data_IF_472094776300
#
_entry.id   IF_472094776300
#
_cell.length_a   1.000
_cell.length_b   1.000
_cell.length_c   1.000
_cell.angle_alpha   90.00
_cell.angle_beta   90.00
_cell.angle_gamma   90.00
#
_symmetry.space_group_name_H-M   'P 1'
#
loop_
_entity.id
_entity.type
_entity.pdbx_description
1 polymer ?
#
# COMPACT_ATOMS: atom_id res chain seq x y z
N UNK A 1 28.03 7.34 29.54
CA UNK A 1 27.38 6.67 27.92
C UNK A 1 26.33 7.71 27.72
N UNK A 2 26.14 8.19 26.56
CA UNK A 2 24.98 8.44 26.13
C UNK A 2 24.23 7.10 25.84
N UNK A 3 22.91 7.26 26.27
CA UNK A 3 22.05 6.22 26.82
C UNK A 3 21.16 5.77 25.10
N UNK A 4 21.41 4.25 24.81
CA UNK A 4 20.66 4.02 23.54
C UNK A 4 19.09 4.88 22.89
N UNK A 5 18.87 5.49 22.16
CA UNK A 5 17.83 6.10 21.70
C UNK A 5 17.23 4.88 21.50
N UNK A 6 15.69 4.49 22.10
CA UNK A 6 15.12 3.23 21.76
C UNK A 6 14.31 4.17 20.89
N UNK A 7 14.23 2.77 19.13
CA UNK A 7 13.32 3.44 18.32
C UNK A 7 12.33 2.18 18.65
N UNK A 8 11.09 2.39 18.65
CA UNK A 8 9.65 1.24 18.48
C UNK A 8 10.29 1.12 17.01
N UNK A 9 10.46 -0.29 16.56
CA UNK A 9 10.04 -0.66 15.52
C UNK A 9 8.43 -1.06 14.70
N UNK A 10 7.85 -1.37 15.23
CA UNK A 10 6.69 -1.73 15.44
C UNK A 10 5.70 -0.46 15.63
N UNK A 11 4.85 -0.78 14.36
CA UNK A 11 4.38 0.58 13.79
C UNK A 11 3.08 0.83 14.76
N UNK A 12 2.70 2.14 15.20
CA UNK A 12 1.74 2.50 16.29
C UNK A 12 0.52 2.77 15.87
N UNK A 13 0.42 3.27 14.92
CA UNK A 13 -1.35 3.97 14.22
C UNK A 13 -1.51 3.49 13.05
N UNK A 14 -2.81 3.63 12.32
CA UNK A 14 -3.38 3.87 11.02
C UNK A 14 -2.26 4.52 9.94
N UNK A 15 -1.66 5.65 10.64
CA UNK A 15 -0.82 6.67 9.64
C UNK A 15 0.29 6.23 9.26
N UNK A 16 0.80 5.49 10.80
CA UNK A 16 2.40 5.02 10.22
C UNK A 16 2.47 3.53 9.48
N UNK A 17 1.05 3.18 9.58
CA UNK A 17 0.88 1.62 8.70
C UNK A 17 0.78 2.09 7.13
N UNK A 18 0.21 3.06 7.14
CA UNK A 18 0.53 3.39 5.79
C UNK A 18 1.04 4.16 5.38
N UNK A 19 2.33 4.84 5.88
CA UNK A 19 3.65 5.10 5.49
C UNK A 19 4.65 3.93 5.26
N UNK A 20 4.68 2.62 6.02
CA UNK A 20 4.80 1.52 5.52
C UNK A 20 4.31 0.85 3.78
N UNK A 21 3.20 1.37 4.05
CA UNK A 21 2.38 0.50 2.57
C UNK A 21 3.01 1.45 1.53
N UNK A 22 3.30 3.17 1.63
CA UNK A 22 4.10 3.80 0.90
C UNK A 22 5.38 3.18 0.54
N UNK A 23 6.06 2.89 1.55
CA UNK A 23 7.34 2.44 1.65
C UNK A 23 7.20 1.15 0.60
N UNK A 24 6.74 0.20 0.65
CA UNK A 24 6.01 -1.21 -0.03
C UNK A 24 6.13 -0.72 -1.40
N UNK A 25 5.76 -0.26 -1.88
CA UNK A 25 5.11 0.14 -3.30
C UNK A 25 6.24 1.58 -3.87
N UNK A 26 7.34 1.93 -2.68
CA UNK A 26 8.51 2.34 -3.57
C UNK A 26 9.22 1.69 -4.09
N UNK A 27 9.25 0.70 -3.09
CA UNK A 27 10.56 -0.64 -2.90
C UNK A 27 9.83 -1.33 -4.14
N UNK A 28 8.59 -1.82 -4.58
CA UNK A 28 8.35 -2.82 -5.54
C UNK A 28 8.74 -1.83 -6.96
N UNK A 29 8.31 -0.45 -7.15
CA UNK A 29 8.69 0.45 -8.07
C UNK A 29 10.37 0.42 -7.87
N UNK A 30 10.91 0.44 -7.33
CA UNK A 30 12.82 0.21 -7.20
C UNK A 30 12.66 -0.96 -7.94
N UNK A 31 12.27 -1.81 -7.53
CA UNK A 31 12.70 -3.36 -8.25
C UNK A 31 12.36 -3.66 -9.49
N UNK A 32 10.93 -3.08 -9.87
CA UNK A 32 10.87 -2.68 -11.20
C UNK A 32 11.75 -2.29 -12.55
N UNK A 33 12.07 -0.84 -12.10
CA UNK A 33 13.29 -0.36 -12.71
C UNK A 33 14.55 -0.68 -12.52
N UNK A 34 15.31 -1.41 -11.42
CA UNK A 34 16.28 -1.48 -11.33
C UNK A 34 16.62 -3.02 -11.62
N UNK A 35 15.39 -4.10 -11.47
CA UNK A 35 16.16 -5.05 -11.39
C UNK A 35 14.90 -5.78 -12.28
N UNK A 36 14.74 -5.47 -13.78
CA UNK A 36 13.77 -5.58 -14.95
C UNK A 36 13.80 -7.17 -15.36
N UNK A 37 14.76 -8.03 -14.73
CA UNK A 37 15.10 -9.70 -15.09
C UNK A 37 14.77 -10.09 -13.95
N UNK A 38 14.73 -9.93 -12.49
CA UNK A 38 14.64 -10.55 -11.51
C UNK A 38 13.01 -10.79 -11.44
N UNK A 39 12.34 -12.01 -11.45
CA UNK A 39 11.17 -11.90 -11.22
C UNK A 39 10.78 -12.18 -10.03
N UNK A 40 11.23 -13.23 -8.97
CA UNK A 40 10.59 -13.46 -7.68
C UNK A 40 11.19 -12.50 -6.53
N UNK A 41 12.01 -11.28 -6.80
CA UNK A 41 11.72 -9.80 -6.41
C UNK A 41 10.70 -9.34 -6.23
N UNK A 42 10.34 -8.69 -7.47
CA UNK A 42 9.27 -8.51 -7.72
C UNK A 42 7.74 -9.13 -7.71
N UNK A 43 7.73 -10.25 -7.15
CA UNK A 43 6.74 -10.76 -6.77
C UNK A 43 6.76 -11.11 -5.61
N UNK A 44 7.55 -10.65 -5.03
CA UNK A 44 7.39 -10.60 -3.30
C UNK A 44 7.30 -9.35 -2.93
N UNK A 45 7.69 -8.50 -3.42
CA UNK A 45 6.87 -6.76 -3.10
C UNK A 45 5.95 -6.79 -3.00
N UNK A 46 5.52 -7.28 -4.65
CA UNK A 46 3.74 -7.01 -4.67
C UNK A 46 3.17 -7.67 -3.49
N UNK A 47 3.49 -8.85 -3.43
CA UNK A 47 3.55 -9.30 -1.66
C UNK A 47 3.20 -8.46 -0.68
N UNK A 48 3.77 -8.13 -0.53
CA UNK A 48 4.33 -6.99 0.75
C UNK A 48 3.59 -5.90 0.83
N UNK A 49 3.38 -5.72 -0.66
CA UNK A 49 2.57 -4.03 -0.61
C UNK A 49 0.91 -4.47 -0.72
N UNK A 50 0.69 -6.10 -0.97
CA UNK A 50 -0.57 -6.34 -0.32
C UNK A 50 -0.80 -6.86 1.07
N UNK A 51 -0.06 -7.66 1.47
CA UNK A 51 -0.22 -7.94 3.01
C UNK A 51 -0.12 -6.22 3.86
N UNK A 52 0.37 -5.47 3.72
CA UNK A 52 0.49 -3.92 4.07
C UNK A 52 -0.91 -3.36 3.97
N UNK A 53 -1.40 -3.25 2.86
CA UNK A 53 -2.61 -2.35 2.75
C UNK A 53 -3.74 -3.44 3.07
N UNK A 54 -3.64 -4.75 3.38
CA UNK A 54 -4.60 -5.24 4.11
C UNK A 54 -4.35 -5.10 5.78
N UNK A 55 -2.81 -5.11 6.23
CA UNK A 55 -2.91 -4.81 7.69
C UNK A 55 -3.95 -3.34 7.91
N UNK A 56 -3.34 -2.51 6.92
CA UNK A 56 -3.76 -0.91 7.10
C UNK A 56 -5.57 -1.13 7.29
N UNK A 57 -6.27 -1.71 6.53
CA UNK A 57 -7.33 -2.21 6.84
C UNK A 57 -8.34 -1.99 8.12
N UNK A 58 -7.65 -2.95 8.96
CA UNK A 58 -7.19 -3.74 10.55
C UNK A 58 -6.63 -2.79 11.33
N UNK A 59 -5.84 -2.02 11.01
CA UNK A 59 -5.36 -0.89 11.91
C UNK A 59 -6.39 0.65 11.59
N UNK A 60 -6.84 0.75 10.62
CA UNK A 60 -7.93 1.92 10.77
C UNK A 60 -9.18 1.38 11.21
N UNK A 61 -9.48 0.27 11.14
CA UNK A 61 -10.93 -0.19 11.55
C UNK A 61 -10.52 -0.14 13.14
N UNK A 62 -9.55 -0.72 13.94
CA UNK A 62 -9.68 -0.89 15.73
C UNK A 62 -9.46 0.84 15.46
N UNK A 63 -8.73 2.03 15.18
CA UNK A 63 -8.81 2.87 15.22
C UNK A 63 -10.15 3.84 15.32
N UNK A 64 -10.94 3.51 14.30
CA UNK A 64 -12.29 4.33 13.75
C UNK A 64 -13.61 3.51 15.19
N UNK A 65 -13.22 1.82 15.11
CA UNK A 65 -14.12 1.51 16.34
C UNK A 65 -13.77 2.33 17.88
N UNK A 66 -12.36 2.54 18.50
CA UNK A 66 -11.85 3.08 19.39
C UNK A 66 -12.55 4.15 19.66
N UNK A 67 -12.64 5.06 18.29
CA UNK A 67 -13.58 6.20 18.46
C UNK A 67 -14.74 6.45 18.51
N UNK A 68 -15.50 5.47 17.97
CA UNK A 68 -16.55 5.21 18.11
C UNK A 68 -17.04 4.79 19.56
N UNK A 69 -16.41 4.06 20.24
CA UNK A 69 -16.79 3.54 21.18
C UNK A 69 -16.65 4.66 22.41
N UNK A 70 -15.39 5.87 22.46
CA UNK A 70 -15.30 7.07 22.89
C UNK A 70 -16.41 7.75 22.82
N UNK A 71 -17.24 8.14 21.64
CA UNK A 71 -18.27 8.63 21.42
C UNK A 71 -19.73 7.75 22.24
N UNK A 72 -19.44 7.17 22.50
CA UNK A 72 -21.10 6.39 22.72
C UNK A 72 -21.80 5.67 21.69
N UNK A 73 -20.89 5.68 20.42
CA UNK A 73 -21.59 5.38 19.07
C UNK A 73 -21.66 3.85 18.57
N UNK A 74 -22.78 3.19 18.36
CA UNK A 74 -22.75 1.50 17.94
C UNK A 74 -21.55 1.54 16.74
N UNK A 75 -21.16 0.99 16.79
CA UNK A 75 -20.07 0.03 15.33
C UNK A 75 -20.74 -0.82 15.00
N UNK A 76 -20.44 -1.23 13.57
CA UNK A 76 -21.42 -1.37 12.86
C UNK A 76 -19.99 -1.81 11.46
N UNK A 77 -19.10 -2.98 11.46
CA UNK A 77 -18.13 -4.11 10.64
C UNK A 77 -18.82 -3.48 9.29
N UNK A 78 -20.25 -4.04 8.99
CA UNK A 78 -20.40 -4.09 7.39
C UNK A 78 -20.66 -2.67 7.22
N UNK A 79 -20.97 -1.65 7.52
CA UNK A 79 -20.64 -0.02 7.46
C UNK A 79 -19.05 0.12 6.88
N UNK A 80 -18.44 -0.19 7.95
CA UNK A 80 -16.37 -0.09 7.25
C UNK A 80 -16.32 -0.56 6.05
N UNK A 81 -16.50 -1.92 5.92
CA UNK A 81 -16.36 -2.47 5.17
C UNK A 81 -16.96 -1.70 3.69
N UNK A 82 -18.45 -1.78 3.94
CA UNK A 82 -18.44 -0.95 2.58
C UNK A 82 -18.18 0.49 2.13
N UNK A 83 -17.87 1.02 3.48
CA UNK A 83 -17.01 2.57 3.35
C UNK A 83 -15.73 2.34 2.11
N UNK A 84 -15.35 0.91 3.02
CA UNK A 84 -13.27 0.87 2.37
C UNK A 84 -13.58 0.41 0.97
N UNK A 85 -14.46 -0.11 0.70
CA UNK A 85 -14.67 -0.97 -0.38
C UNK A 85 -14.98 0.34 -1.54
N UNK A 86 -16.05 0.96 -1.58
CA UNK A 86 -16.24 2.25 -2.13
C UNK A 86 -15.03 3.24 -2.50
N UNK A 87 -13.87 3.14 -1.41
CA UNK A 87 -12.65 4.21 -1.15
C UNK A 87 -11.89 3.82 -1.87
N UNK A 88 -11.43 2.45 -1.42
CA UNK A 88 -9.95 1.75 -2.19
C UNK A 88 -10.31 0.49 -3.36
N UNK A 89 -11.05 1.01 -4.19
CA UNK A 89 -11.42 -0.79 -4.89
C UNK A 89 -10.29 -1.46 -5.12
N UNK A 90 -8.76 -1.35 -5.38
CA UNK A 90 -7.76 -1.77 -5.34
C UNK A 90 -7.45 -2.90 -4.02
N UNK A 91 -7.97 -2.59 -3.09
CA UNK A 91 -7.67 -3.28 -1.66
C UNK A 91 -8.55 -4.98 -1.67
N UNK A 92 -9.33 -4.81 -2.47
CA UNK A 92 -10.02 -5.95 -2.32
C UNK A 92 -8.87 -6.96 -3.35
N UNK A 93 -8.32 -6.55 -4.14
CA UNK A 93 -7.31 -8.09 -4.55
C UNK A 93 -6.37 -7.87 -3.71
N UNK A 94 -5.46 -6.85 -3.35
CA UNK A 94 -4.81 -6.71 -2.11
C UNK A 94 -5.07 -7.77 -1.13
N UNK A 95 -6.27 -7.94 -0.05
CA UNK A 95 -6.89 -8.52 0.14
C UNK A 95 -6.65 -10.66 0.36
N UNK A 96 -7.50 -10.29 -0.95
CA UNK A 96 -6.91 -11.96 -1.78
C UNK A 96 -5.50 -12.58 -1.86
N UNK A 97 -4.37 -11.55 -2.42
CA UNK A 97 -3.13 -11.80 -2.86
C UNK A 97 -2.51 -11.94 -1.03
N UNK A 98 -2.81 -11.00 0.20
CA UNK A 98 -2.27 -11.12 1.00
C UNK A 98 -2.81 -12.82 1.80
N UNK A 99 -4.22 -12.71 1.62
CA UNK A 99 -4.39 -14.19 2.44
C UNK A 99 -4.44 -15.67 1.59
N UNK A 100 -4.15 -15.24 0.14
CA UNK A 100 -3.57 -16.55 -0.28
C UNK A 100 -1.81 -16.92 -0.10
N UNK A 101 -1.26 -15.61 -0.04
CA UNK A 101 0.33 -16.16 0.32
C UNK A 101 0.22 -16.63 1.89
N UNK A 102 -0.41 -16.29 2.75
CA UNK A 102 -0.84 -16.72 4.29
C UNK A 102 -1.44 -18.10 4.25
N UNK A 103 -2.24 -18.63 3.45
CA UNK A 103 -3.18 -19.55 3.49
C UNK A 103 -3.10 -20.06 1.63
N UNK A 104 -2.72 -21.48 1.89
CA UNK A 104 -2.33 -21.95 0.27
C UNK A 104 -3.87 -22.27 -0.38
N UNK A 105 -4.75 -22.24 -0.05
CA UNK A 105 -5.99 -21.87 -0.59
C UNK A 105 -7.22 -21.37 -0.16
N UNK A 106 -6.86 -19.81 -0.35
CA UNK A 106 -8.04 -18.59 0.06
C UNK A 106 -8.85 -18.69 -1.39
N UNK A 107 -10.01 -18.62 -1.06
CA UNK A 107 -10.92 -17.87 -1.77
C UNK A 107 -12.07 -16.78 -1.24
N UNK A 108 -11.87 -16.20 -0.12
CA UNK A 108 -12.88 -15.30 0.08
C UNK A 108 -13.16 -14.50 -0.51
N UNK A 109 -14.65 -13.90 -0.54
CA UNK A 109 -15.46 -13.12 -1.50
C UNK A 109 -14.93 -11.63 -1.51
N UNK A 110 -14.88 -11.26 -2.73
CA UNK A 110 -14.52 -10.09 -3.67
C UNK A 110 -13.48 -9.77 -4.74
N UNK A 111 -12.63 -10.94 -5.04
CA UNK A 111 -11.87 -11.50 -5.97
C UNK A 111 -12.08 -12.39 -6.63
N UNK A 112 -12.91 -12.82 -7.32
CA UNK A 112 -13.82 -13.38 -7.81
C UNK A 112 -13.10 -14.12 -9.10
N UNK A 113 -12.66 -15.49 -9.64
CA UNK A 113 -11.78 -15.69 -10.77
C UNK A 113 -9.99 -14.39 -10.83
N UNK A 114 -10.46 -13.71 -10.35
CA UNK A 114 -9.13 -12.95 -9.77
C UNK A 114 -7.07 -13.36 -9.92
N UNK A 115 -6.33 -13.20 -10.83
CA UNK A 115 -5.40 -13.84 -10.63
C UNK A 115 -4.43 -12.38 -10.99
N UNK A 116 -3.37 -13.24 -10.33
CA UNK A 116 -1.94 -11.86 -10.72
C UNK A 116 -1.17 -12.82 -11.47
N UNK A 117 -0.75 -12.25 -12.49
CA UNK A 117 0.13 -12.78 -13.65
C UNK A 117 1.27 -11.88 -14.08
N UNK A 118 2.74 -12.78 -13.95
CA UNK A 118 3.50 -12.44 -14.12
C UNK A 118 4.22 -12.33 -15.64
N UNK A 119 4.91 -11.05 -16.13
CA UNK A 119 4.94 -11.65 -17.38
C UNK A 119 6.06 -11.03 -18.40
N UNK A 120 6.90 -11.35 -18.81
CA UNK A 120 8.16 -10.89 -19.47
C UNK A 120 7.56 -9.93 -20.22
N UNK A 121 8.00 -8.62 -20.63
CA UNK A 121 7.62 -7.57 -21.93
C UNK A 121 9.16 -7.58 -21.95
N UNK A 122 9.11 -7.49 -23.70
CA UNK A 122 9.97 -7.22 -24.26
C UNK A 122 11.10 -5.59 -24.58
N UNK A 123 10.21 -4.78 -23.91
CA UNK A 123 9.79 -2.99 -24.10
C UNK A 123 9.75 -2.63 -25.49
N UNK A 124 9.56 -1.47 -25.57
CA UNK A 124 9.57 -0.63 -26.55
C UNK A 124 10.50 0.39 -27.19
N UNK A 125 10.88 1.63 -27.92
CA UNK A 125 11.64 2.62 -28.10
C UNK A 125 11.48 3.62 -27.06
N UNK A 126 10.33 3.60 -25.51
CA UNK A 126 10.16 4.22 -24.76
C UNK A 126 10.11 3.79 -23.65
N UNK A 127 9.47 2.39 -22.99
CA UNK A 127 9.44 1.37 -22.44
C UNK A 127 11.22 0.27 -22.00
N UNK A 128 11.88 0.24 -21.60
CA UNK A 128 12.56 -0.91 -21.39
C UNK A 128 11.86 -2.34 -21.32
N UNK A 129 12.49 -3.19 -21.61
CA UNK A 129 12.18 -5.03 -21.55
C UNK A 129 11.88 -5.07 -19.87
N UNK A 130 11.28 -5.98 -19.32
CA UNK A 130 11.32 -6.64 -17.90
C UNK A 130 10.20 -7.10 -17.63
N UNK A 131 9.84 -8.22 -16.16
CA UNK A 131 8.92 -8.33 -15.84
C UNK A 131 7.96 -7.47 -15.64
N UNK A 132 6.98 -7.98 -15.48
CA UNK A 132 5.52 -6.78 -15.26
C UNK A 132 4.51 -7.46 -14.81
N UNK A 133 3.57 -7.08 -13.95
CA UNK A 133 2.91 -8.04 -12.54
C UNK A 133 1.67 -6.78 -13.59
N UNK A 134 0.74 -8.07 -13.78
CA UNK A 134 -0.72 -7.57 -14.62
C UNK A 134 -1.53 -8.71 -13.16
N UNK A 135 -2.85 -7.48 -12.93
CA UNK A 135 -4.38 -8.21 -12.25
C UNK A 135 -4.95 -8.54 -13.75
N UNK A 136 -5.70 -9.83 -13.57
CA UNK A 136 -6.13 -10.40 -14.33
C UNK A 136 -7.85 -10.17 -13.58
N UNK A 137 -9.09 -10.36 -14.49
CA UNK A 137 -10.24 -10.59 -13.76
C UNK A 137 -11.22 -11.51 -15.12
N UNK A 138 -11.41 -12.63 -14.61
CA UNK A 138 -11.99 -13.75 -15.08
C UNK A 138 -11.21 -13.36 -16.42
N UNK A 139 -10.03 -14.16 -16.45
CA UNK A 139 -9.12 -14.87 -17.85
C UNK A 139 -8.48 -12.73 -18.21
N UNK A 140 -8.78 -12.02 -17.83
CA UNK A 140 -9.05 -10.90 -18.42
C UNK A 140 -7.62 -10.03 -18.60
N UNK A 141 -6.64 -9.41 -18.88
CA UNK A 141 -5.97 -8.62 -17.89
C UNK A 141 -6.81 -6.77 -17.42
N UNK A 142 -6.59 -6.40 -16.82
CA UNK A 142 -6.98 -5.27 -16.07
C UNK A 142 -6.35 -4.38 -17.27
N UNK A 143 -7.03 -3.37 -16.75
CA UNK A 143 -6.72 -1.75 -17.60
C UNK A 143 -5.46 -1.27 -17.25
N UNK A 144 -4.48 -1.93 -16.06
CA UNK A 144 -3.65 -1.12 -15.92
C UNK A 144 -2.69 -2.11 -15.36
N UNK A 145 -0.86 -1.76 -15.11
CA UNK A 145 0.07 -2.27 -14.24
C UNK A 145 -0.34 -2.73 -13.23
N UNK A 146 0.82 -3.43 -12.49
CA UNK A 146 0.68 -3.31 -10.87
C UNK A 146 1.12 -1.79 -10.09
N UNK A 147 2.15 -1.40 -10.73
CA UNK A 147 2.45 -0.25 -9.79
C UNK A 147 1.45 0.96 -10.27
N UNK A 148 0.85 1.04 -11.48
CA UNK A 148 0.03 2.06 -11.69
C UNK A 148 -1.37 1.94 -9.76
N UNK A 149 -1.81 1.12 -10.10
CA UNK A 149 -2.42 0.29 -9.28
C UNK A 149 -2.24 0.70 -7.69
N UNK A 150 -1.03 0.12 -7.26
CA UNK A 150 -0.58 0.32 -6.05
C UNK A 150 -0.20 1.81 -5.59
N UNK A 151 0.00 2.71 -6.83
CA UNK A 151 0.45 3.94 -6.41
C UNK A 151 -1.31 4.60 -6.27
N UNK A 152 -1.89 4.19 -6.89
CA UNK A 152 -3.48 4.53 -7.12
C UNK A 152 -4.56 3.71 -5.65
N UNK A 153 -3.59 2.62 -5.03
CA UNK A 153 -3.55 2.10 -3.66
C UNK A 153 -3.52 2.79 -2.76
N UNK A 154 -2.41 3.17 -2.56
CA UNK A 154 -1.71 4.40 -1.83
C UNK A 154 -2.20 5.67 -1.75
N UNK A 155 -2.75 6.27 -2.87
CA UNK A 155 -3.57 7.60 -2.75
C UNK A 155 -4.80 7.76 -2.04
N UNK A 156 -5.69 6.25 -2.73
CA UNK A 156 -6.94 6.35 -1.95
C UNK A 156 -6.77 5.81 -0.56
N UNK A 157 -5.86 5.33 -0.16
CA UNK A 157 -5.69 5.18 1.58
C UNK A 157 -5.60 6.46 2.49
N UNK A 158 -4.58 7.43 1.57
CA UNK A 158 -4.39 8.80 2.22
C UNK A 158 -5.36 9.38 2.08
N UNK A 159 -6.31 9.50 1.30
CA UNK A 159 -7.40 10.25 1.35
C UNK A 159 -8.68 9.74 1.76
N UNK A 160 -8.67 8.48 2.72
CA UNK A 160 -9.51 7.45 3.46
C UNK A 160 -9.47 8.30 4.68
N UNK A 161 -7.90 7.81 5.09
CA UNK A 161 -7.39 8.16 6.34
C UNK A 161 -8.01 10.15 6.50
N UNK A 162 -7.34 11.05 5.91
CA UNK A 162 -7.93 12.36 6.14
C UNK A 162 -9.83 13.02 5.83
N UNK A 163 -10.49 12.15 4.92
CA UNK A 163 -11.64 11.86 5.62
C UNK A 163 -12.14 11.57 6.52
N UNK A 164 -11.42 10.40 7.58
CA UNK A 164 -12.16 10.15 8.53
C UNK A 164 -11.58 10.99 9.57
N UNK A 165 -10.38 12.15 9.18
CA UNK A 165 -9.73 12.84 10.71
C UNK A 165 -8.43 12.17 11.15
N UNK A 166 -8.16 10.66 10.53
CA UNK A 166 -7.28 9.82 10.97
C UNK A 166 -5.59 10.65 10.81
N UNK A 167 -5.35 11.29 9.96
CA UNK A 167 -4.18 11.86 9.62
C UNK A 167 -3.53 12.50 10.58
N UNK A 168 -2.04 12.95 10.87
CA UNK A 168 -1.52 13.54 12.19
C UNK A 168 -1.38 14.89 11.91
N UNK A 169 -1.80 15.36 10.56
CA UNK A 169 -1.69 16.71 10.00
C UNK A 169 -0.39 17.03 9.51
N UNK A 170 0.19 15.68 9.80
CA UNK A 170 1.70 15.46 8.32
C UNK A 170 1.18 15.96 6.91
N UNK A 171 2.18 16.29 6.19
CA UNK A 171 2.10 16.62 4.49
C UNK A 171 2.33 14.66 4.20
N UNK A 172 1.65 14.63 3.24
CA UNK A 172 1.13 13.24 2.45
C UNK A 172 2.63 13.16 2.02
N UNK A 173 3.69 13.31 2.50
CA UNK A 173 4.99 12.67 2.10
C UNK A 173 5.69 11.71 3.25
N UNK A 174 5.86 10.78 3.55
CA UNK A 174 6.45 9.72 4.82
C UNK A 174 7.79 10.46 4.92
N UNK A 175 8.18 10.89 6.67
CA UNK A 175 9.72 11.10 6.63
C UNK A 175 10.74 10.07 6.08
N UNK A 176 10.57 9.05 5.99
CA UNK A 176 11.56 8.10 5.05
C UNK A 176 11.82 8.70 3.10
N UNK A 177 10.60 9.10 2.78
CA UNK A 177 10.24 9.50 1.48
C UNK A 177 11.28 10.81 1.14
N UNK A 178 10.64 11.75 2.30
CA UNK A 178 11.92 13.06 2.67
C UNK A 178 13.28 12.70 2.88
N UNK A 179 13.73 11.87 3.26
CA UNK A 179 15.16 11.61 3.40
C UNK A 179 15.83 10.98 2.09
N UNK A 180 14.94 9.87 1.29
CA UNK A 180 15.65 9.55 -0.03
C UNK A 180 15.82 10.09 -1.06
N UNK A 181 14.68 11.57 -1.17
CA UNK A 181 14.66 12.69 -2.00
C UNK A 181 15.99 13.57 -1.48
N UNK A 182 15.80 13.93 -0.33
CA UNK A 182 17.26 14.28 0.38
C UNK A 182 18.79 13.97 0.34
N UNK A 183 18.69 12.59 -0.01
CA UNK A 183 19.93 12.09 -0.62
C UNK A 183 20.09 12.10 -1.94
N UNK A 184 19.11 11.79 -2.67
CA UNK A 184 19.38 12.02 -3.95
C UNK A 184 19.42 13.19 -4.63
N UNK A 185 18.93 14.13 -4.24
CA UNK A 185 19.07 15.64 -4.51
C UNK A 185 19.56 16.88 -3.49
N UNK A 186 20.16 16.34 -2.49
CA UNK A 186 20.89 17.10 -1.69
C UNK A 186 19.83 17.83 -0.49
N UNK A 187 19.98 18.09 0.28
CA UNK A 187 19.11 19.24 1.36
C UNK A 187 18.48 20.17 0.93
N UNK A 188 17.33 19.74 0.80
CA UNK A 188 16.29 20.63 0.28
C UNK A 188 15.75 21.48 1.60
N UNK A 189 16.28 22.48 1.23
CA UNK A 189 15.97 23.76 2.63
C UNK A 189 14.55 24.24 2.89
N UNK A 190 13.71 22.82 3.19
CA UNK A 190 11.75 23.63 3.11
C UNK A 190 11.94 24.64 4.27
N UNK A 191 12.17 26.02 3.46
CA UNK A 191 11.68 27.74 3.93
C UNK A 191 10.03 26.97 4.73
N UNK A 192 10.45 27.33 6.26
CA UNK A 192 8.57 27.14 7.11
C UNK A 192 7.90 28.30 6.26
N UNK A 193 6.54 27.99 6.31
CA UNK A 193 5.75 28.83 5.65
C UNK A 193 5.76 30.38 6.68
N UNK A 194 5.91 31.55 5.94
CA UNK A 194 5.72 32.87 6.63
C UNK A 194 4.45 32.58 6.97
#
# INVERSE_FOLDING_TARGET
MPGATRHTAIIGDAVGMWSKLAWDVDVFRDIQVCYPDEDQPLAYAAINVCIAAASLRDWVKAALEAEAKKAGKIWRDEAFYRSVDAAIPELLSCVAIANTAKHANFRERGWIDGEVVMAYEEGDEDVPPGYVLYHMVAGRQSLGFAVSRFDALCRNWWAFLEANGLDDGQAKMPRWRTNKLNRIFGHHRMTPPS
#
